data_IF_585806558721
#
_entry.id   IF_585806558721
#
_cell.length_a   1.000
_cell.length_b   1.000
_cell.length_c   1.000
_cell.angle_alpha   90.00
_cell.angle_beta   90.00
_cell.angle_gamma   90.00
#
_symmetry.space_group_name_H-M   'P 1'
#
loop_
_entity.id
_entity.type
_entity.pdbx_description
1 polymer ?
#
# COMPACT_ATOMS: atom_id res chain seq x y z
N UNK A 1 -11.99 2.16 -11.46
CA UNK A 1 -12.68 0.49 -10.98
C UNK A 1 -12.34 0.18 -9.44
N UNK A 2 -12.81 -0.51 -9.33
CA UNK A 2 -12.75 -1.28 -7.96
C UNK A 2 -11.26 -1.82 -7.70
N UNK A 3 -10.61 -2.15 -8.43
CA UNK A 3 -9.22 -2.53 -8.45
C UNK A 3 -8.12 -1.19 -8.52
N UNK A 4 -8.43 0.20 -8.85
CA UNK A 4 -8.08 1.42 -9.12
C UNK A 4 -8.42 2.33 -7.65
N UNK A 5 -9.30 1.99 -6.84
CA UNK A 5 -9.98 2.40 -5.37
C UNK A 5 -9.51 1.46 -4.55
N UNK A 6 -9.29 0.13 -4.59
CA UNK A 6 -8.11 -0.60 -3.57
C UNK A 6 -6.47 0.05 -3.54
N UNK A 7 -6.22 0.08 -5.12
CA UNK A 7 -4.67 0.21 -5.18
C UNK A 7 -4.74 2.11 -4.69
N UNK A 8 -5.47 2.76 -4.69
CA UNK A 8 -5.46 4.49 -4.29
C UNK A 8 -5.64 4.41 -2.69
N UNK A 9 -6.00 3.21 -2.34
CA UNK A 9 -6.27 3.12 -0.53
C UNK A 9 -5.27 2.40 0.01
N UNK A 10 -4.82 1.55 -1.02
CA UNK A 10 -3.74 0.94 -0.17
C UNK A 10 -2.54 1.79 -0.43
N UNK A 11 -1.90 2.85 -1.52
CA UNK A 11 -1.35 3.47 -1.78
C UNK A 11 -1.43 4.74 -0.62
N UNK A 12 -2.75 5.45 -0.64
CA UNK A 12 -2.73 6.42 0.23
C UNK A 12 -2.51 6.15 1.80
N UNK A 13 -2.76 4.48 2.20
CA UNK A 13 -2.22 4.17 3.87
C UNK A 13 -0.45 4.04 4.03
N UNK A 14 0.03 3.52 2.42
CA UNK A 14 1.80 3.65 2.93
C UNK A 14 1.83 4.82 3.14
N UNK A 15 1.43 6.05 2.51
CA UNK A 15 2.10 7.24 2.66
C UNK A 15 1.70 7.91 3.91
N UNK A 16 0.89 7.12 4.43
CA UNK A 16 0.47 7.60 6.03
C UNK A 16 1.56 7.39 6.96
N UNK A 17 1.81 5.91 6.41
CA UNK A 17 2.98 5.29 7.22
C UNK A 17 4.31 5.56 7.34
N UNK A 18 4.85 6.16 5.78
CA UNK A 18 5.99 6.83 5.87
C UNK A 18 6.07 8.05 6.25
N UNK A 19 4.82 8.82 6.20
CA UNK A 19 4.57 10.29 7.09
C UNK A 19 4.96 10.13 8.83
N UNK A 20 3.88 9.46 9.60
CA UNK A 20 4.99 8.88 10.40
C UNK A 20 6.48 8.09 11.17
N UNK A 21 6.86 7.62 10.29
CA UNK A 21 8.11 7.41 10.12
C UNK A 21 9.47 8.25 9.81
N UNK A 22 8.59 9.20 9.32
CA UNK A 22 9.51 10.74 8.85
C UNK A 22 9.56 11.99 9.77
N UNK A 23 8.32 11.70 10.53
CA UNK A 23 8.53 12.55 12.23
C UNK A 23 9.67 11.82 13.26
N UNK A 24 10.49 12.89 13.39
CA UNK A 24 12.14 12.06 14.41
C UNK A 24 10.80 12.15 15.76
N UNK A 25 10.09 12.87 15.99
CA UNK A 25 8.96 12.98 17.50
C UNK A 25 8.52 11.38 17.75
N UNK A 26 8.05 10.44 16.68
CA UNK A 26 7.24 9.25 16.82
C UNK A 26 7.63 8.50 17.67
N UNK A 27 9.38 8.40 17.32
CA UNK A 27 10.52 7.70 17.78
C UNK A 27 10.12 7.89 19.48
N UNK A 28 10.70 9.13 19.91
CA UNK A 28 10.27 9.57 21.27
C UNK A 28 9.23 8.76 22.26
N UNK A 29 8.07 8.48 21.56
CA UNK A 29 7.60 7.69 21.92
C UNK A 29 6.41 6.06 21.98
N UNK A 30 7.32 5.60 20.76
CA UNK A 30 7.27 4.40 20.02
C UNK A 30 7.40 3.32 20.62
N UNK A 31 6.50 2.38 20.80
CA UNK A 31 6.63 1.19 21.00
C UNK A 31 7.77 0.29 20.22
N UNK A 32 8.92 -0.50 20.37
CA UNK A 32 9.05 -1.83 19.50
C UNK A 32 8.17 -2.43 19.04
N UNK A 33 6.85 -2.88 19.53
CA UNK A 33 5.42 -3.84 18.91
C UNK A 33 5.24 -2.77 18.07
N UNK A 34 4.92 -1.04 18.15
CA UNK A 34 4.65 -0.42 17.55
C UNK A 34 4.67 -0.08 15.99
N UNK A 35 6.32 0.17 16.04
CA UNK A 35 7.62 0.15 14.97
C UNK A 35 7.24 -1.14 14.28
N UNK A 36 6.85 -2.35 14.92
CA UNK A 36 7.14 -3.99 13.98
C UNK A 36 5.69 -3.77 13.20
N UNK A 37 4.75 -3.33 13.59
CA UNK A 37 3.40 -3.70 13.54
C UNK A 37 2.83 -2.56 12.42
N UNK A 38 3.42 -1.67 12.45
CA UNK A 38 3.43 -0.08 11.26
C UNK A 38 4.53 -0.94 9.84
N UNK A 39 5.34 -1.28 10.02
CA UNK A 39 6.56 -1.86 9.40
C UNK A 39 5.99 -2.90 8.73
N UNK A 40 5.29 -4.06 9.51
CA UNK A 40 4.32 -5.31 9.18
C UNK A 40 3.27 -4.63 7.84
N UNK A 41 2.52 -3.79 8.13
CA UNK A 41 1.51 -2.99 7.82
C UNK A 41 1.96 -2.14 6.27
N UNK A 42 3.26 -1.58 6.40
CA UNK A 42 3.56 -0.97 4.97
C UNK A 42 3.84 -2.11 3.95
N UNK A 43 4.33 -3.26 4.39
CA UNK A 43 5.02 -3.97 3.95
C UNK A 43 4.13 -4.89 3.01
N UNK A 44 3.22 -5.52 3.53
CA UNK A 44 1.80 -6.14 3.29
C UNK A 44 1.12 -4.71 1.98
N UNK A 45 0.85 -3.99 2.89
CA UNK A 45 0.38 -3.13 1.44
C UNK A 45 0.86 -2.37 0.12
N UNK A 46 2.25 -2.88 0.42
CA UNK A 46 3.49 -2.65 -0.57
C UNK A 46 3.33 -3.80 -1.79
N UNK A 47 2.93 -4.65 -0.53
CA UNK A 47 2.81 -6.36 -1.43
C UNK A 47 1.75 -6.27 -2.13
N UNK A 48 0.56 -5.64 -1.63
CA UNK A 48 -0.90 -5.63 -1.82
C UNK A 48 -1.52 -4.82 -3.41
N UNK A 49 -0.31 -3.38 -3.11
CA UNK A 49 -0.28 -2.33 -4.28
C UNK A 49 0.23 -3.46 -5.84
N UNK A 50 1.10 -3.70 -5.39
CA UNK A 50 1.82 -4.97 -6.63
C UNK A 50 1.09 -6.03 -7.30
N UNK A 51 0.28 -6.82 -6.59
CA UNK A 51 -0.42 -7.61 -6.89
C UNK A 51 -1.85 -6.90 -7.60
N UNK A 52 -2.21 -5.58 -7.22
CA UNK A 52 -3.38 -5.08 -7.71
C UNK A 52 -3.18 -4.30 -8.80
N UNK A 53 -2.02 -3.72 -9.27
CA UNK A 53 -1.44 -3.37 -10.32
C UNK A 53 -1.25 -4.36 -11.01
N UNK A 54 -0.82 -6.18 -10.51
CA UNK A 54 -1.02 -6.63 -11.76
C UNK A 54 -2.59 -7.32 -12.65
N UNK A 55 -2.50 -6.99 -11.45
CA UNK A 55 -4.47 -7.92 -11.66
C UNK A 55 -5.20 -6.32 -12.73
N UNK A 56 -4.91 -5.64 -12.55
CA UNK A 56 -5.35 -4.32 -13.31
C UNK A 56 -5.31 -4.00 -14.58
N UNK A 57 -3.60 -4.52 -15.15
CA UNK A 57 -2.76 -4.51 -16.48
C UNK A 57 -3.73 -5.98 -16.84
N UNK A 58 -3.96 -7.14 -16.04
CA UNK A 58 -4.72 -8.52 -17.06
C UNK A 58 -5.83 -7.87 -17.52
N UNK A 59 -6.81 -7.26 -16.75
CA UNK A 59 -8.16 -6.99 -17.12
C UNK A 59 -7.84 -6.07 -17.77
N UNK A 60 -7.18 -4.85 -18.45
CA UNK A 60 -6.73 -4.34 -19.27
C UNK A 60 -6.72 -5.23 -20.88
N UNK A 61 -5.71 -5.79 -20.47
CA UNK A 61 -5.30 -6.90 -21.77
C UNK A 61 -6.84 -7.47 -21.83
N UNK A 62 -7.35 -7.83 -21.23
CA UNK A 62 -8.78 -8.85 -21.34
C UNK A 62 -9.62 -7.78 -22.78
N UNK A 63 -9.30 -6.97 -21.50
CA UNK A 63 -10.41 -5.96 -22.63
C UNK A 63 -9.87 -5.33 -24.07
N UNK A 64 -8.93 -4.97 -24.09
CA UNK A 64 -8.09 -4.53 -25.26
C UNK A 64 -8.22 -6.09 -26.52
N UNK A 65 -7.94 -7.40 -25.75
CA UNK A 65 -7.90 -8.63 -26.62
C UNK A 65 -9.38 -8.70 -27.92
N UNK A 66 -10.07 -8.35 -26.29
CA UNK A 66 -11.89 -8.83 -26.49
C UNK A 66 -12.65 -7.46 -27.95
N UNK A 67 -11.44 -7.05 -28.57
CA UNK A 67 -11.87 -5.77 -29.71
C UNK A 67 -11.23 -6.17 -30.75
#
# INVERSE_FOLDING_TARGET
GELAARIEAAEARVAEIEAVFADPSFYAGASPDEVRRLEEERAGLVEEVAALMGEWEGVEEELDSAY
#
